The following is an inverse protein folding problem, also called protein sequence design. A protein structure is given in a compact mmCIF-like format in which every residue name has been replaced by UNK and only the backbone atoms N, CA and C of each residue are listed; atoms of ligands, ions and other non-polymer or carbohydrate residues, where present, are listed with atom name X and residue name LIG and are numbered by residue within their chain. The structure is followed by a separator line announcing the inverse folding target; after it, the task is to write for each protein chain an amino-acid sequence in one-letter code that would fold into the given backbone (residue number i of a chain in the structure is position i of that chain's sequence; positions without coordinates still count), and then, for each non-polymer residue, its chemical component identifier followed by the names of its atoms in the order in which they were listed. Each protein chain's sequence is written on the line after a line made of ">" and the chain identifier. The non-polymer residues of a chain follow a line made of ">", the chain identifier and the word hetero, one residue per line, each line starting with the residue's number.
data_IF_487379017131
#
_entry.id   IF_487379017131
#
_cell.length_a   1.000
_cell.length_b   1.000
_cell.length_c   1.000
_cell.angle_alpha   90.00
_cell.angle_beta   90.00
_cell.angle_gamma   90.00
#
_symmetry.space_group_name_H-M   'P 1'
#
loop_
_entity.id
_entity.type
_entity.pdbx_description
1 polymer ?
#
# COMPACT_ATOMS: atom_id res chain seq x y z
N UNK A 1 19.76 -0.93 -12.59
CA UNK A 1 18.31 -0.44 -12.22
C UNK A 1 18.02 -2.17 -11.41
N UNK A 2 18.10 -2.93 -9.89
CA UNK A 2 17.73 -3.82 -9.44
C UNK A 2 16.34 -3.49 -9.24
N UNK A 3 15.03 -4.50 -9.15
CA UNK A 3 13.71 -4.53 -8.65
C UNK A 3 13.49 -5.50 -7.85
N UNK A 4 12.99 -5.28 -6.96
CA UNK A 4 12.98 -6.21 -6.29
C UNK A 4 11.33 -6.18 -5.75
N UNK A 5 11.02 -7.40 -5.92
CA UNK A 5 8.86 -7.60 -6.19
C UNK A 5 9.20 -8.19 -4.79
N UNK A 6 8.50 -7.72 -3.60
CA UNK A 6 7.44 -7.88 -2.34
C UNK A 6 5.73 -8.63 -2.50
N UNK A 7 5.41 -9.90 -2.93
CA UNK A 7 4.32 -10.19 -2.66
C UNK A 7 3.94 -10.82 -0.87
N UNK A 8 2.83 -9.54 -1.24
CA UNK A 8 2.22 -9.57 0.70
C UNK A 8 1.21 -10.99 0.08
N UNK A 9 1.33 -12.24 0.24
CA UNK A 9 0.23 -13.32 0.13
C UNK A 9 -0.47 -13.16 1.27
N UNK A 10 -1.83 -13.62 1.47
CA UNK A 10 -2.66 -13.69 2.50
C UNK A 10 -2.48 -14.25 3.67
N UNK A 11 -2.75 -13.75 4.87
CA UNK A 11 -2.78 -13.65 6.30
C UNK A 11 -2.93 -15.26 6.56
N UNK A 12 -2.17 -16.63 6.17
CA UNK A 12 -1.76 -17.74 6.84
C UNK A 12 -0.36 -18.44 7.21
N UNK A 13 0.21 -18.66 8.13
CA UNK A 13 1.27 -19.52 8.45
C UNK A 13 2.36 -19.79 7.10
N UNK A 14 3.09 -19.05 6.80
CA UNK A 14 4.70 -19.34 6.40
C UNK A 14 5.30 -18.46 6.99
N UNK A 15 6.34 -18.34 7.86
CA UNK A 15 7.78 -17.80 8.58
C UNK A 15 8.89 -18.26 7.61
N UNK A 16 9.14 -18.91 6.47
CA UNK A 16 9.71 -19.04 5.76
C UNK A 16 9.71 -18.01 4.26
N UNK A 17 10.55 -16.98 4.13
CA UNK A 17 10.42 -16.26 3.22
C UNK A 17 10.48 -14.54 3.39
N UNK A 18 10.62 -13.92 4.94
CA UNK A 18 10.49 -12.31 5.13
C UNK A 18 12.01 -12.21 4.48
N UNK A 19 12.55 -11.85 4.01
CA UNK A 19 14.08 -11.66 3.18
C UNK A 19 14.31 -10.30 4.50
N UNK A 20 15.03 -10.50 5.19
CA UNK A 20 15.98 -9.56 6.38
C UNK A 20 16.83 -8.58 4.77
N UNK A 21 15.69 -7.37 5.26
CA UNK A 21 16.28 -6.28 4.55
C UNK A 21 17.92 -5.57 5.23
N UNK A 22 18.68 -6.71 5.50
CA UNK A 22 19.62 -6.14 6.44
C UNK A 22 20.77 -5.71 5.41
N UNK A 23 20.88 -5.53 4.54
CA UNK A 23 22.06 -5.37 3.82
C UNK A 23 21.99 -4.75 2.39
N UNK A 24 20.92 -4.06 2.16
CA UNK A 24 20.66 -3.29 0.45
C UNK A 24 20.33 -2.16 0.84
N UNK A 25 21.18 -1.40 0.46
CA UNK A 25 21.16 0.34 0.17
C UNK A 25 19.58 0.69 -0.70
N UNK A 26 18.07 0.07 -0.12
CA UNK A 26 17.26 0.60 -0.73
C UNK A 26 17.48 2.17 -0.66
N UNK A 27 17.49 2.67 -1.73
CA UNK A 27 17.17 4.25 -1.61
C UNK A 27 15.57 4.85 -2.35
N UNK A 28 15.03 3.99 -2.82
CA UNK A 28 13.85 4.04 -3.73
C UNK A 28 12.90 3.02 -3.57
N UNK A 29 11.72 2.89 -3.58
CA UNK A 29 10.45 2.16 -3.31
C UNK A 29 9.66 2.60 -4.08
N UNK A 30 8.96 1.66 -4.79
CA UNK A 30 7.70 1.60 -5.79
C UNK A 30 6.53 0.98 -5.15
N UNK A 31 5.76 1.35 -4.27
CA UNK A 31 3.96 0.66 -3.85
C UNK A 31 3.63 0.73 -5.02
N UNK A 32 2.73 -0.45 -5.88
CA UNK A 32 1.75 -0.60 -6.40
C UNK A 32 0.41 -1.03 -5.97
N UNK A 33 -0.92 0.10 -5.64
CA UNK A 33 -2.03 -0.74 -5.50
C UNK A 33 -3.17 -0.63 -6.54
N UNK A 34 -3.77 -1.13 -6.35
CA UNK A 34 -5.22 -1.43 -7.54
C UNK A 34 -6.06 0.28 -7.43
N UNK A 35 -6.66 0.62 -6.42
CA UNK A 35 -6.83 1.30 -6.03
C UNK A 35 -6.35 2.38 -5.22
N UNK A 36 -6.63 3.78 -4.76
CA UNK A 36 -6.36 4.60 -3.86
C UNK A 36 -6.79 4.33 -2.29
N UNK A 37 -5.41 3.57 -1.50
CA UNK A 37 -5.99 3.01 -0.21
C UNK A 37 -5.23 1.74 0.17
N UNK A 38 -4.93 1.09 -1.09
CA UNK A 38 -4.45 -0.35 -0.70
C UNK A 38 -2.92 -0.22 -0.36
N UNK A 39 -1.97 1.02 -0.69
CA UNK A 39 -0.50 0.96 0.03
C UNK A 39 -0.83 1.32 1.31
N UNK A 40 -1.87 1.62 1.63
CA UNK A 40 -1.84 2.68 3.40
C UNK A 40 -2.32 1.09 4.31
N UNK A 41 -3.38 0.17 3.75
CA UNK A 41 -4.22 -1.39 4.45
C UNK A 41 -2.89 -2.49 3.85
N UNK A 42 -2.31 -2.46 3.14
CA UNK A 42 -1.42 -3.18 3.10
C UNK A 42 0.18 -3.04 3.80
N UNK A 43 0.83 -1.99 3.03
CA UNK A 43 2.64 -1.84 3.38
C UNK A 43 2.43 -0.44 4.32
N UNK A 44 1.45 0.47 4.60
CA UNK A 44 1.72 1.46 5.22
C UNK A 44 2.58 1.29 6.58
N UNK A 45 2.74 0.28 7.46
CA UNK A 45 3.96 -0.15 8.42
C UNK A 45 5.11 -0.32 7.84
N UNK A 46 4.92 -0.82 6.40
CA UNK A 46 6.89 -0.79 6.03
C UNK A 46 6.97 0.59 4.96
N UNK A 47 6.35 1.19 4.92
CA UNK A 47 6.17 2.09 4.14
C UNK A 47 6.93 3.52 4.99
N UNK A 48 6.25 3.55 6.42
CA UNK A 48 6.67 4.55 8.04
C UNK A 48 8.08 4.41 8.09
N UNK A 49 8.39 2.68 8.03
CA UNK A 49 9.41 2.36 8.89
C UNK A 49 10.88 2.71 7.69
N UNK A 50 10.70 2.40 6.21
CA UNK A 50 11.39 2.67 5.45
C UNK A 50 11.44 3.90 5.37
N UNK A 51 10.63 4.54 4.79
CA UNK A 51 10.75 6.70 5.33
C UNK A 51 11.22 7.09 6.13
N UNK A 52 11.49 6.49 7.32
CA UNK A 52 12.05 7.17 8.62
C UNK A 52 13.66 6.79 8.18
N UNK A 53 13.89 5.44 7.88
CA UNK A 53 15.34 5.30 6.88
C UNK A 53 16.23 6.04 6.13
N UNK A 54 15.18 6.74 5.71
CA UNK A 54 15.37 8.04 4.00
C UNK A 54 15.13 7.53 3.08
N UNK A 55 14.63 6.32 3.37
CA UNK A 55 14.05 5.59 2.00
C UNK A 55 13.12 6.08 1.35
N UNK A 56 12.92 6.86 0.31
CA UNK A 56 12.45 7.57 -0.96
C UNK A 56 10.80 6.99 -1.00
N UNK A 57 9.64 7.06 -1.14
CA UNK A 57 8.53 5.96 -0.83
C UNK A 57 7.87 6.63 -2.20
N UNK A 58 7.43 6.20 -3.74
CA UNK A 58 6.54 6.27 -4.35
C UNK A 58 5.59 4.98 -4.87
N UNK A 59 4.08 6.12 -4.64
CA UNK A 59 2.81 4.93 -4.79
C UNK A 59 2.51 5.41 -6.24
N UNK A 60 2.05 4.30 -6.56
CA UNK A 60 1.49 3.91 -8.23
C UNK A 60 -0.12 3.28 -7.98
N UNK A 61 -0.91 4.77 -7.93
CA UNK A 61 -2.25 3.80 -8.57
C UNK A 61 -3.21 3.12 -9.79
N UNK A 62 -2.82 2.14 -9.74
CA UNK A 62 -4.28 1.62 -11.21
C UNK A 62 -5.01 2.71 -11.83
N UNK A 63 -6.06 2.76 -10.68
CA UNK A 63 -7.44 3.60 -11.05
C UNK A 63 -7.54 4.50 -10.17
N UNK A 64 -8.57 5.56 -9.91
CA UNK A 64 -8.73 6.30 -9.32
C UNK A 64 -10.23 6.08 -8.23
N UNK A 65 -10.33 4.94 -7.74
CA UNK A 65 -11.32 4.60 -7.07
C UNK A 65 -12.75 4.64 -6.84
N UNK A 66 -13.53 5.46 -8.29
CA UNK A 66 -14.50 5.75 -8.19
C UNK A 66 -15.40 5.29 -8.00
N UNK A 67 -15.53 4.08 -7.77
CA UNK A 67 -16.35 2.71 -7.71
C UNK A 67 -16.43 2.65 -6.40
N UNK A 68 -15.72 3.20 -5.04
CA UNK A 68 -15.45 2.83 -3.66
C UNK A 68 -16.75 3.17 -2.99
N UNK A 69 -16.98 4.66 -3.39
CA UNK A 69 -18.05 4.96 -2.09
C UNK A 69 -19.43 4.55 -2.91
N UNK A 70 -20.33 4.42 -2.17
CA UNK A 70 -21.73 4.12 -2.37
C UNK A 70 -22.25 5.97 -2.37
N UNK A 71 -23.01 6.17 -3.87
CA UNK A 71 -23.69 7.30 -4.39
C UNK A 71 -24.58 7.49 -3.01
N UNK A 72 -24.19 8.32 -2.14
CA UNK A 72 -25.61 9.20 -0.65
C UNK A 72 -26.24 9.86 -1.60
N UNK A 73 -27.24 9.19 -1.94
CA UNK A 73 -28.56 10.16 -2.67
C UNK A 73 -29.06 10.73 -1.24
N UNK A 74 -28.50 11.79 -0.91
CA UNK A 74 -28.61 12.91 -0.08
C UNK A 74 -30.00 13.87 0.10
N UNK A 75 -31.21 13.15 -0.35
CA UNK A 75 -32.97 13.41 -0.73
C UNK A 75 -33.05 13.19 0.60
N UNK A 76 -33.17 12.46 1.51
CA UNK A 76 -34.06 11.95 2.18
C UNK A 76 -33.65 12.40 3.69
N UNK A 77 -32.37 12.94 3.98
CA UNK A 77 -32.66 12.97 5.78
C UNK A 77 -32.59 14.47 6.14
N UNK A 78 -33.39 15.39 5.15
CA UNK A 78 -33.87 17.21 5.59
C UNK A 78 -35.48 16.59 6.27
N UNK A 79 -36.17 15.42 6.16
CA UNK A 79 -37.40 15.33 7.33
C UNK A 79 -37.32 14.20 7.80
N UNK A 80 -36.71 14.05 8.85
CA UNK A 80 -37.68 13.29 10.49
C UNK A 80 -37.22 13.78 11.29
#
# INVERSE_FOLDING_TARGET
>A
MKLYIYYMRDWEHDKEGRAEVSDMQIKNVLVVGAHPDDESFGAGGIMVKLHKKGVKIHVANISNGDMGAEEEHMEDKIAQ
#
